data_IF_000322919683
#
_entry.id   IF_000322919683
#
_cell.length_a   1.000
_cell.length_b   1.000
_cell.length_c   1.000
_cell.angle_alpha   90.00
_cell.angle_beta   90.00
_cell.angle_gamma   90.00
#
_symmetry.space_group_name_H-M   'P 1'
#
loop_
_entity.id
_entity.type
_entity.pdbx_description
1 polymer ?
#
# COMPACT_ATOMS: atom_id res chain seq x y z
N UNK A 1 36.18 9.64 5.87
CA UNK A 1 35.04 9.87 5.27
C UNK A 1 33.72 8.68 5.30
N UNK A 2 33.00 8.55 5.47
CA UNK A 2 31.84 7.33 5.39
C UNK A 2 31.48 7.85 3.84
N UNK A 3 31.42 6.71 2.98
CA UNK A 3 30.95 6.83 1.98
C UNK A 3 29.01 6.62 2.05
N UNK A 4 28.95 7.90 1.36
CA UNK A 4 27.53 8.19 1.08
C UNK A 4 26.50 7.53 -0.08
N UNK A 5 27.37 6.94 -1.01
CA UNK A 5 26.92 6.13 -2.02
C UNK A 5 25.78 5.06 -1.97
N UNK A 6 26.64 4.21 -0.56
CA UNK A 6 25.66 2.88 -0.40
C UNK A 6 23.90 3.58 -0.15
N UNK A 7 23.63 4.90 0.57
CA UNK A 7 22.40 5.83 0.35
C UNK A 7 21.78 6.12 -0.40
N UNK A 8 22.60 6.49 -1.65
CA UNK A 8 22.07 6.42 -3.09
C UNK A 8 21.35 5.55 -3.31
N UNK A 9 21.82 4.03 -3.69
CA UNK A 9 21.38 3.04 -4.58
C UNK A 9 20.40 2.09 -3.61
N UNK A 10 20.90 2.53 -2.55
CA UNK A 10 19.19 2.04 -1.36
C UNK A 10 18.20 2.75 -1.77
N UNK A 11 18.11 4.40 -2.39
CA UNK A 11 16.65 5.03 -3.16
C UNK A 11 16.62 4.61 -4.04
N UNK A 12 17.93 4.10 -5.09
CA UNK A 12 16.85 3.87 -6.06
C UNK A 12 16.08 2.57 -6.52
N UNK A 13 16.59 1.51 -5.83
CA UNK A 13 16.00 0.27 -5.35
C UNK A 13 14.82 0.44 -4.79
N UNK A 14 14.76 1.17 -4.07
CA UNK A 14 13.45 1.01 -3.41
C UNK A 14 12.67 1.88 -3.88
N UNK A 15 12.28 2.63 -4.82
CA UNK A 15 11.63 3.48 -6.02
C UNK A 15 11.51 2.12 -7.40
N UNK A 16 12.14 1.71 -7.88
CA UNK A 16 12.56 0.46 -8.62
C UNK A 16 11.35 -0.23 -8.05
N UNK A 17 11.42 -1.02 -6.85
CA UNK A 17 10.84 -1.95 -6.34
C UNK A 17 9.38 -1.31 -5.76
N UNK A 18 9.01 -0.27 -5.41
CA UNK A 18 7.40 0.72 -5.36
C UNK A 18 7.02 0.48 -6.75
N UNK A 19 7.61 1.00 -7.74
CA UNK A 19 7.01 1.07 -9.54
C UNK A 19 7.00 -0.57 -9.82
N UNK A 20 7.47 -1.89 -9.26
CA UNK A 20 7.37 -3.18 -9.90
C UNK A 20 6.49 -3.61 -8.75
N UNK A 21 6.32 -3.37 -8.04
CA UNK A 21 4.82 -3.64 -7.01
C UNK A 21 3.84 -2.93 -7.36
N UNK A 22 3.53 -1.95 -7.69
CA UNK A 22 2.63 -0.94 -8.41
C UNK A 22 2.18 -1.24 -9.42
N UNK A 23 2.94 -1.40 -10.69
CA UNK A 23 2.75 -1.74 -12.14
C UNK A 23 2.14 -3.48 -12.01
N UNK A 24 2.61 -4.53 -11.43
CA UNK A 24 2.54 -5.60 -10.79
C UNK A 24 0.75 -5.71 -10.71
N UNK A 25 0.33 -4.67 -9.10
CA UNK A 25 -0.65 -4.72 -8.42
C UNK A 25 -1.73 -4.45 -9.44
N UNK A 26 -1.17 -3.23 -10.16
CA UNK A 26 -2.40 -2.85 -11.24
C UNK A 26 -2.88 -3.54 -12.54
N UNK A 27 -1.86 -4.14 -13.03
CA UNK A 27 -2.32 -5.79 -14.17
C UNK A 27 -3.06 -6.61 -13.46
N UNK A 28 -2.69 -7.37 -12.23
CA UNK A 28 -3.53 -7.95 -11.74
C UNK A 28 -4.81 -7.50 -11.48
N UNK A 29 -4.88 -6.25 -10.51
CA UNK A 29 -6.58 -6.01 -10.57
C UNK A 29 -7.28 -5.47 -11.63
N UNK A 30 -6.42 -5.29 -12.56
CA UNK A 30 -7.49 -4.82 -13.81
C UNK A 30 -8.09 -6.72 -14.67
N UNK A 31 -7.13 -8.02 -14.64
CA UNK A 31 -7.65 -8.97 -14.66
C UNK A 31 -9.04 -9.22 -13.38
N UNK A 32 -8.67 -8.64 -12.47
CA UNK A 32 -9.54 -9.55 -11.51
C UNK A 32 -11.45 -8.59 -11.49
N UNK A 33 -11.18 -7.61 -11.55
CA UNK A 33 -12.08 -6.31 -11.53
C UNK A 33 -13.59 -6.91 -12.07
N UNK A 34 -13.18 -7.34 -13.62
CA UNK A 34 -14.58 -7.74 -14.16
C UNK A 34 -15.02 -8.67 -13.99
N UNK A 35 -14.89 -9.78 -13.04
CA UNK A 35 -15.05 -10.61 -12.35
C UNK A 35 -15.78 -10.24 -11.08
N UNK A 36 -15.20 -9.47 -10.52
CA UNK A 36 -15.46 -8.73 -9.66
C UNK A 36 -16.93 -7.75 -9.23
N UNK A 37 -16.98 -6.87 -10.36
CA UNK A 37 -18.27 -6.58 -10.57
C UNK A 37 -19.63 -7.37 -10.49
N UNK A 38 -19.32 -8.29 -10.68
CA UNK A 38 -20.40 -9.45 -10.94
C UNK A 38 -20.92 -10.26 -9.99
N UNK A 39 -19.92 -9.92 -8.67
CA UNK A 39 -19.73 -11.15 -7.29
C UNK A 39 -19.80 -9.94 -6.26
N UNK A 40 -18.80 -9.86 -5.51
CA UNK A 40 -18.21 -9.36 -4.39
C UNK A 40 -18.17 -7.44 -4.40
N UNK A 41 -17.86 -7.19 -5.72
CA UNK A 41 -17.85 -5.82 -5.60
C UNK A 41 -16.74 -4.94 -5.11
N UNK A 42 -15.10 -6.11 -4.75
CA UNK A 42 -14.29 -5.00 -4.11
C UNK A 42 -13.20 -6.35 -4.65
N UNK A 43 -11.79 -5.83 -4.14
CA UNK A 43 -10.58 -6.50 -4.37
C UNK A 43 -9.72 -5.17 -3.48
N UNK A 44 -8.70 -6.06 -2.83
CA UNK A 44 -8.10 -5.54 -1.71
C UNK A 44 -6.51 -5.46 -2.22
N UNK A 45 -5.73 -4.55 -1.76
CA UNK A 45 -4.32 -4.31 -1.69
C UNK A 45 -4.16 -4.11 -0.40
N UNK A 46 -3.37 -5.20 0.28
CA UNK A 46 -2.69 -5.22 1.49
C UNK A 46 -0.99 -5.38 1.53
N UNK A 47 -0.38 -4.13 2.45
CA UNK A 47 0.76 -4.08 2.34
C UNK A 47 0.88 -4.06 4.00
N UNK A 48 1.84 -5.10 4.29
CA UNK A 48 2.32 -5.29 5.73
C UNK A 48 3.67 -4.60 6.40
N UNK A 49 4.32 -3.46 5.37
CA UNK A 49 5.63 -3.13 5.73
C UNK A 49 5.51 -2.24 5.32
N UNK A 50 4.64 -1.50 5.22
CA UNK A 50 4.29 0.21 4.66
C UNK A 50 5.06 1.09 4.88
N UNK A 51 5.50 1.53 5.90
CA UNK A 51 6.79 2.68 6.20
C UNK A 51 5.45 3.89 6.06
N UNK A 52 6.77 5.27 6.34
CA UNK A 52 6.37 5.86 6.30
C UNK A 52 5.66 6.88 5.59
N UNK A 53 5.10 6.10 4.42
CA UNK A 53 4.57 6.78 3.04
C UNK A 53 5.60 7.69 1.60
N UNK A 54 6.66 7.95 2.48
CA UNK A 54 7.27 8.70 1.60
C UNK A 54 9.03 8.01 2.19
N UNK A 55 9.79 8.10 1.18
CA UNK A 55 10.74 7.70 1.19
C UNK A 55 12.28 8.91 1.77
N UNK A 56 13.28 9.12 2.24
CA UNK A 56 13.68 10.35 2.97
C UNK A 56 13.57 11.75 1.86
N UNK A 57 13.67 10.86 0.62
CA UNK A 57 14.37 12.31 -0.67
C UNK A 57 12.84 12.92 -1.44
N UNK A 58 11.57 12.61 -0.21
CA UNK A 58 10.29 12.83 -0.21
C UNK A 58 9.85 11.59 -1.41
N UNK A 59 10.49 11.39 -2.37
CA UNK A 59 9.62 10.10 -3.07
C UNK A 59 8.57 9.09 -2.62
N UNK A 60 7.45 9.11 -3.32
CA UNK A 60 5.70 8.31 -3.40
C UNK A 60 6.51 7.05 -2.70
N UNK A 61 6.54 5.91 -1.82
CA UNK A 61 6.10 5.21 -1.79
C UNK A 61 5.25 4.10 -1.99
N UNK A 62 5.27 2.92 -2.17
CA UNK A 62 4.21 1.98 -2.71
C UNK A 62 2.54 2.50 -2.17
N UNK A 63 2.37 2.54 -1.15
CA UNK A 63 0.96 2.48 -0.25
C UNK A 63 0.24 4.45 -1.41
N UNK A 64 1.28 5.25 -1.61
CA UNK A 64 0.51 6.60 -2.41
C UNK A 64 1.04 5.95 -3.92
N UNK A 65 1.84 6.02 -4.56
CA UNK A 65 1.22 5.11 -6.06
C UNK A 65 0.38 4.36 -5.98
N UNK A 66 -0.45 3.38 -5.00
CA UNK A 66 -1.87 2.82 -5.27
C UNK A 66 -2.58 3.59 -5.23
N UNK A 67 -2.73 4.39 -4.10
CA UNK A 67 -3.73 5.18 -3.93
C UNK A 67 -4.03 6.31 -5.23
N UNK A 68 -2.86 7.01 -5.41
CA UNK A 68 -2.90 8.27 -6.46
C UNK A 68 -3.33 7.67 -7.49
N UNK A 69 -3.12 6.11 -8.30
CA UNK A 69 -3.40 5.74 -8.82
C UNK A 69 -5.31 5.10 -8.71
N UNK A 70 -5.39 4.37 -8.60
CA UNK A 70 -7.11 4.34 -7.98
C UNK A 70 -7.73 5.57 -7.78
N UNK A 71 -7.49 6.48 -7.41
CA UNK A 71 -8.35 7.55 -7.61
C UNK A 71 -8.70 8.15 -8.87
N UNK A 72 -7.67 7.92 -9.81
CA UNK A 72 -8.12 8.08 -10.78
C UNK A 72 -8.87 7.49 -12.23
N UNK A 73 -9.34 6.36 -11.36
CA UNK A 73 -9.64 4.84 -11.62
C UNK A 73 -11.23 5.01 -11.51
N UNK A 74 -12.26 4.99 -11.84
CA UNK A 74 -13.55 4.98 -11.33
C UNK A 74 -13.97 3.57 -11.03
N UNK A 75 -13.34 2.57 -11.38
CA UNK A 75 -13.76 0.90 -10.68
C UNK A 75 -12.89 0.74 -9.72
N UNK A 76 -11.42 1.41 -9.42
CA UNK A 76 -11.27 1.44 -8.45
C UNK A 76 -11.17 1.80 -7.07
N UNK A 77 -11.80 3.44 -7.17
CA UNK A 77 -12.58 4.47 -6.42
C UNK A 77 -13.39 3.66 -5.56
N UNK A 78 -14.28 2.80 -6.52
CA UNK A 78 -15.39 2.38 -5.83
C UNK A 78 -15.14 0.51 -5.08
N UNK A 79 -14.42 -0.07 -5.38
CA UNK A 79 -13.53 -1.13 -5.37
C UNK A 79 -12.82 -1.45 -4.29
N UNK A 80 -11.79 -0.55 -4.54
CA UNK A 80 -10.15 -0.88 -4.01
C UNK A 80 -10.60 -0.84 -2.11
N UNK A 81 -10.19 -2.25 -1.34
CA UNK A 81 -10.36 -1.76 -0.63
C UNK A 81 -8.21 -1.51 0.03
N UNK A 82 -8.10 -0.90 1.33
CA UNK A 82 -6.55 -0.84 1.20
C UNK A 82 -6.29 -1.37 2.80
N UNK A 83 -5.46 -1.91 3.09
CA UNK A 83 -4.80 -2.01 4.20
C UNK A 83 -2.97 -1.88 4.47
N UNK A 84 -2.64 -1.02 5.24
CA UNK A 84 -1.79 -0.93 5.22
C UNK A 84 -1.05 -0.85 7.11
N UNK A 85 0.30 -1.47 7.10
CA UNK A 85 0.71 -1.64 8.62
C UNK A 85 2.43 -1.37 8.92
N UNK A 86 2.36 -1.01 9.76
CA UNK A 86 4.25 -0.90 10.26
C UNK A 86 3.91 -0.97 11.35
N UNK A 87 5.17 -1.52 12.45
CA UNK A 87 5.30 -1.82 13.75
C UNK A 87 5.62 -0.41 14.11
N UNK A 88 6.58 0.68 13.27
CA UNK A 88 6.57 1.80 13.78
C UNK A 88 5.77 2.67 14.04
N UNK A 89 5.52 3.52 15.25
CA UNK A 89 4.01 3.97 15.35
C UNK A 89 4.30 5.22 14.99
N UNK A 90 5.61 5.55 14.81
CA UNK A 90 5.78 7.15 13.70
C UNK A 90 5.88 6.88 12.21
N UNK A 91 6.25 5.85 12.06
CA UNK A 91 5.61 5.64 10.73
C UNK A 91 4.52 5.71 9.97
N UNK A 92 3.39 5.03 11.11
CA UNK A 92 2.35 4.55 10.74
C UNK A 92 1.32 6.18 10.80
N UNK A 93 1.59 7.24 11.87
CA UNK A 93 1.32 7.99 11.92
C UNK A 93 1.54 9.00 10.95
N UNK A 94 2.70 8.89 10.31
CA UNK A 94 3.40 9.83 9.16
C UNK A 94 2.59 9.01 7.95
N UNK A 95 2.30 8.35 7.85
CA UNK A 95 1.73 7.45 6.66
C UNK A 95 0.34 8.15 6.56
N UNK A 96 -0.41 7.59 7.84
CA UNK A 96 -2.08 8.34 7.85
C UNK A 96 -2.19 9.84 7.50
N UNK A 97 -0.84 10.98 8.27
CA UNK A 97 -1.33 12.35 7.92
C UNK A 97 -0.84 12.23 6.27
N UNK A 98 0.07 11.32 5.57
CA UNK A 98 0.58 11.56 4.19
C UNK A 98 -0.60 11.05 3.80
N UNK A 99 -1.15 9.91 3.75
CA UNK A 99 -2.76 9.58 2.80
C UNK A 99 -3.78 10.70 3.09
N UNK A 100 -3.99 11.22 3.75
CA UNK A 100 -4.87 12.27 4.23
C UNK A 100 -4.57 13.45 3.62
N UNK A 101 -3.44 13.87 3.20
CA UNK A 101 -2.97 15.03 2.11
C UNK A 101 -2.82 14.90 0.89
N UNK A 102 -3.20 13.69 0.29
CA UNK A 102 -3.63 13.11 -1.11
C UNK A 102 -4.70 13.95 -1.35
N UNK A 103 -4.49 14.33 -2.72
CA UNK A 103 -6.01 15.50 -3.19
C UNK A 103 -6.55 14.30 -3.49
N UNK A 104 -7.93 14.40 -3.47
CA UNK A 104 -9.01 13.83 -3.91
C UNK A 104 -9.34 12.43 -3.27
N UNK A 105 -8.55 12.31 -2.22
CA UNK A 105 -8.43 10.76 -1.20
C UNK A 105 -9.85 10.55 -0.97
N UNK A 106 -11.11 11.52 -0.86
CA UNK A 106 -12.52 11.13 -0.25
C UNK A 106 -12.62 10.70 -1.19
N UNK A 107 -12.70 10.58 -2.42
CA UNK A 107 -13.20 10.01 -3.89
C UNK A 107 -13.14 8.20 -3.87
N UNK A 108 -12.09 7.93 -3.36
CA UNK A 108 -11.96 6.45 -2.77
C UNK A 108 -13.37 5.84 -1.79
N UNK A 109 -14.31 5.45 -1.93
CA UNK A 109 -15.18 4.88 -1.32
C UNK A 109 -14.99 4.17 0.09
N UNK A 110 -13.99 3.45 -0.27
CA UNK A 110 -12.92 2.64 1.40
C UNK A 110 -12.29 3.80 1.58
N UNK A 111 -12.32 4.11 2.53
CA UNK A 111 -11.21 5.08 3.03
C UNK A 111 -9.90 3.99 3.69
N UNK A 112 -8.68 4.38 3.17
CA UNK A 112 -7.55 3.23 3.28
C UNK A 112 -7.29 3.01 4.88
N UNK A 113 -7.08 2.02 5.46
CA UNK A 113 -7.22 1.78 6.91
C UNK A 113 -5.33 1.57 6.59
N UNK A 114 -4.95 2.56 8.29
CA UNK A 114 -3.69 2.23 8.67
C UNK A 114 -3.31 1.63 9.59
N UNK A 115 -2.63 0.81 10.44
CA UNK A 115 -2.35 -0.15 11.14
C UNK A 115 -1.43 -0.50 11.90
N UNK A 116 -0.91 0.08 13.15
CA UNK A 116 0.48 -0.15 13.81
C UNK A 116 0.60 -1.28 14.73
N UNK A 117 0.79 -2.70 14.10
CA UNK A 117 0.84 -3.93 14.33
C UNK A 117 2.21 -4.93 14.00
N UNK A 118 2.94 -5.21 14.87
CA UNK A 118 3.52 -6.42 14.56
C UNK A 118 3.29 -7.60 13.81
N UNK A 119 3.76 -7.68 13.02
CA UNK A 119 3.22 -8.55 11.92
C UNK A 119 3.81 -10.30 12.90
N UNK A 120 2.83 -10.67 13.56
CA UNK A 120 2.55 -12.20 14.26
C UNK A 120 1.17 -12.29 14.23
N UNK A 121 0.64 -13.35 15.01
CA UNK A 121 -0.47 -13.82 15.66
C UNK A 121 -2.04 -13.18 15.08
N UNK A 122 -1.58 -11.86 15.24
CA UNK A 122 -2.63 -11.00 15.50
C UNK A 122 -3.17 -10.27 14.13
N UNK A 123 -1.82 -10.28 13.02
CA UNK A 123 -2.74 -9.78 11.97
C UNK A 123 -3.04 -11.24 11.46
N UNK A 124 -2.61 -12.50 11.43
CA UNK A 124 -3.00 -13.88 10.84
C UNK A 124 -4.37 -14.03 11.45
N UNK A 125 -4.72 -13.78 12.39
CA UNK A 125 -5.90 -13.59 13.27
C UNK A 125 -6.97 -12.70 12.55
N UNK A 126 -6.76 -11.79 12.31
CA UNK A 126 -7.45 -10.30 11.88
C UNK A 126 -8.08 -11.02 10.11
N UNK A 127 -6.66 -11.60 9.48
CA UNK A 127 -6.80 -12.22 8.28
C UNK A 127 -8.15 -13.57 8.33
N UNK A 128 -8.20 -14.21 9.14
CA UNK A 128 -8.69 -15.36 9.08
C UNK A 128 -10.00 -14.76 9.42
N UNK A 129 -10.33 -13.68 10.17
CA UNK A 129 -11.91 -12.95 10.52
C UNK A 129 -12.06 -12.47 8.95
N UNK A 130 -11.45 -11.99 8.28
CA UNK A 130 -11.58 -11.37 6.79
C UNK A 130 -12.68 -11.86 5.70
N UNK A 131 -13.69 -11.65 5.38
CA UNK A 131 -13.86 -12.49 4.56
C UNK A 131 -13.57 -11.54 3.08
N UNK A 132 -12.63 -13.43 2.86
CA UNK A 132 -12.10 -12.93 1.65
C UNK A 132 -12.42 -12.40 0.34
N UNK A 133 -11.97 -10.80 -0.36
CA UNK A 133 -12.17 -10.84 -1.48
C UNK A 133 -10.95 -11.21 -2.00
N UNK A 134 -10.90 -10.97 -3.72
CA UNK A 134 -9.25 -11.16 -4.33
C UNK A 134 -8.69 -10.17 -3.33
N UNK A 135 -7.43 -10.56 -3.10
CA UNK A 135 -6.57 -9.66 -1.94
C UNK A 135 -5.07 -9.82 -2.56
N UNK A 136 -4.23 -9.00 -3.12
CA UNK A 136 -2.84 -8.94 -3.43
C UNK A 136 -2.35 -8.71 -1.62
N UNK A 137 -1.04 -9.36 -1.44
CA UNK A 137 -0.72 -9.07 -0.68
C UNK A 137 0.75 -8.60 -0.80
N UNK A 138 1.41 -8.15 -0.08
CA UNK A 138 2.80 -7.16 -0.12
C UNK A 138 3.19 -7.36 0.91
N UNK A 139 4.55 -8.28 0.99
CA UNK A 139 5.56 -8.48 2.30
C UNK A 139 6.78 -8.22 2.41
N UNK A 140 7.45 -6.89 2.67
CA UNK A 140 8.94 -7.03 2.68
C UNK A 140 9.13 -6.07 3.75
N UNK A 141 9.95 -7.71 5.08
CA UNK A 141 10.32 -6.78 6.23
C UNK A 141 11.68 -6.70 6.07
N UNK A 142 12.30 -6.10 5.11
CA UNK A 142 13.56 -5.68 4.80
C UNK A 142 13.77 -4.59 3.99
N UNK A 143 12.36 -3.68 3.79
CA UNK A 143 11.94 -2.88 2.85
C UNK A 143 12.49 -1.68 3.64
N UNK A 144 13.16 -1.59 4.83
CA UNK A 144 13.14 0.30 5.03
C UNK A 144 14.24 0.33 6.24
N UNK A 145 15.52 0.95 6.48
CA UNK A 145 16.89 1.02 7.03
C UNK A 145 16.58 2.33 6.73
#
# INVERSE_FOLDING_TARGET
MRDNSFFDESQEQSQVKAEIVAKYFWAWAKVIIPSQKRRGNKIAYIDLFAGPGRYKDGTRSTPLLILERAIRDPDMREMLLTLFNDKDSNNTQTLSQTIESIPDISLLKHRPQVYNEEVGEEIVKMFEQMRLVPTLFFVDPWGYK
#
